data_IF_653422831592
#
_entry.id   IF_653422831592
#
_cell.length_a   1.000
_cell.length_b   1.000
_cell.length_c   1.000
_cell.angle_alpha   90.00
_cell.angle_beta   90.00
_cell.angle_gamma   90.00
#
_symmetry.space_group_name_H-M   'P 1'
#
loop_
_entity.id
_entity.type
_entity.pdbx_description
1 polymer ?
#
# COMPACT_ATOMS: atom_id res chain seq x y z
N UNK A 1 -31.79 30.46 -40.57
CA UNK A 1 -31.10 29.62 -40.97
C UNK A 1 -30.25 30.10 -41.32
N UNK A 2 -29.09 29.40 -40.57
CA UNK A 2 -27.58 29.80 -40.83
C UNK A 2 -26.61 28.79 -39.47
N UNK A 3 -26.75 27.52 -39.55
CA UNK A 3 -25.68 26.77 -38.71
C UNK A 3 -24.71 26.54 -39.04
N UNK A 4 -23.62 27.08 -37.95
CA UNK A 4 -22.30 27.37 -37.92
C UNK A 4 -21.68 26.30 -37.03
N UNK A 5 -21.45 25.89 -38.00
CA UNK A 5 -21.03 24.29 -37.61
C UNK A 5 -19.48 24.26 -37.33
N UNK A 6 -18.77 24.95 -36.35
CA UNK A 6 -17.06 25.01 -35.92
C UNK A 6 -16.44 23.82 -35.82
N UNK A 7 -16.08 23.45 -36.88
CA UNK A 7 -14.80 22.07 -36.81
C UNK A 7 -13.93 21.55 -35.50
N UNK A 8 -14.32 20.15 -35.52
CA UNK A 8 -13.40 19.46 -34.60
C UNK A 8 -12.16 19.35 -34.70
N UNK A 9 -11.40 20.54 -34.57
CA UNK A 9 -10.22 19.99 -34.84
C UNK A 9 -9.53 18.79 -33.54
N UNK A 10 -9.82 17.30 -34.19
CA UNK A 10 -8.44 16.54 -33.40
C UNK A 10 -7.14 16.60 -33.98
N UNK A 11 -6.32 17.13 -32.86
CA UNK A 11 -5.54 16.92 -33.32
C UNK A 11 -4.18 17.53 -31.53
N UNK A 12 -3.38 16.88 -31.03
CA UNK A 12 -2.72 15.26 -31.53
C UNK A 12 -2.45 14.91 -30.87
N UNK A 13 -1.76 13.44 -30.87
CA UNK A 13 -1.03 12.45 -30.03
C UNK A 13 0.31 12.67 -29.51
N UNK A 14 0.65 13.48 -28.39
CA UNK A 14 1.57 13.55 -28.02
C UNK A 14 2.13 13.45 -26.96
N UNK A 15 1.23 13.39 -25.56
CA UNK A 15 0.91 13.93 -24.49
C UNK A 15 1.16 12.47 -23.89
N UNK A 16 0.93 11.32 -24.25
CA UNK A 16 -0.12 10.16 -23.40
C UNK A 16 1.03 9.92 -21.73
N UNK A 17 1.93 9.86 -21.61
CA UNK A 17 2.99 9.64 -20.47
C UNK A 17 2.77 11.38 -19.48
N UNK A 18 2.64 12.20 -19.77
CA UNK A 18 2.66 13.60 -19.71
C UNK A 18 0.73 13.91 -18.67
N UNK A 19 -0.19 13.26 -19.62
CA UNK A 19 -1.14 13.18 -19.42
C UNK A 19 -1.83 11.99 -18.00
N UNK A 20 -1.24 11.02 -18.06
CA UNK A 20 -0.47 9.68 -17.32
C UNK A 20 -0.36 10.44 -15.53
N UNK A 21 1.18 11.37 -15.97
CA UNK A 21 1.58 11.79 -14.87
C UNK A 21 0.49 12.59 -14.30
N UNK A 22 0.15 13.45 -14.68
CA UNK A 22 -0.60 14.66 -14.62
C UNK A 22 -1.87 14.08 -13.72
N UNK A 23 -2.38 13.02 -14.38
CA UNK A 23 -3.76 12.31 -13.90
C UNK A 23 -3.19 11.45 -12.72
N UNK A 24 -2.18 10.82 -12.90
CA UNK A 24 -1.37 10.35 -11.33
C UNK A 24 -1.23 11.07 -10.31
N UNK A 25 -0.98 12.00 -10.33
CA UNK A 25 -0.83 13.32 -9.40
C UNK A 25 -2.08 13.52 -8.76
N UNK A 26 -2.92 13.57 -9.81
CA UNK A 26 -4.52 14.27 -9.23
C UNK A 26 -5.14 13.26 -8.78
N UNK A 27 -5.06 12.18 -9.26
CA UNK A 27 -5.35 11.01 -8.26
C UNK A 27 -5.46 10.83 -6.87
N UNK A 28 -3.11 11.03 -6.99
CA UNK A 28 -2.98 10.76 -5.76
C UNK A 28 -2.85 11.74 -4.87
N UNK A 29 -3.22 13.00 -5.14
CA UNK A 29 -3.81 14.30 -4.03
C UNK A 29 -5.32 14.58 -3.86
N UNK A 30 -5.99 13.76 -4.42
CA UNK A 30 -7.35 12.84 -3.90
C UNK A 30 -7.52 11.64 -2.98
N UNK A 31 -6.77 10.87 -3.28
CA UNK A 31 -6.70 10.03 -2.40
C UNK A 31 -5.45 10.36 -1.04
N UNK A 32 -4.81 11.52 -0.90
CA UNK A 32 -4.43 12.21 0.03
C UNK A 32 -5.43 13.05 0.41
N UNK A 33 -6.33 13.66 0.08
CA UNK A 33 -7.31 14.47 0.30
C UNK A 33 -8.46 13.70 1.65
N UNK A 34 -8.66 12.43 0.12
CA UNK A 34 -9.91 11.75 1.05
C UNK A 34 -8.93 10.91 2.45
N UNK A 35 -7.94 10.61 2.51
CA UNK A 35 -6.58 9.74 3.66
C UNK A 35 -6.96 10.79 4.64
N UNK A 36 -6.84 12.11 4.64
CA UNK A 36 -7.22 13.27 5.44
C UNK A 36 -8.53 13.51 6.06
N UNK A 37 -9.34 13.25 5.38
CA UNK A 37 -11.04 13.49 5.83
C UNK A 37 -11.26 12.21 6.58
N UNK A 38 -10.98 10.83 6.25
CA UNK A 38 -10.98 9.71 6.94
C UNK A 38 -10.09 10.09 8.22
N UNK A 39 -9.12 10.08 8.08
CA UNK A 39 -8.27 10.20 9.01
C UNK A 39 -9.04 11.41 10.44
N UNK A 40 -9.33 12.27 10.25
CA UNK A 40 -9.84 13.13 10.79
C UNK A 40 -11.22 12.76 11.32
N UNK A 41 -12.16 12.03 10.80
CA UNK A 41 -13.23 11.24 10.89
C UNK A 41 -13.09 9.94 12.28
N UNK A 42 -12.19 9.35 11.78
CA UNK A 42 -11.73 8.39 12.29
C UNK A 42 -10.80 8.64 14.10
N UNK A 43 -10.42 9.89 13.97
CA UNK A 43 -10.01 10.48 15.31
C UNK A 43 -11.04 10.56 16.35
N UNK A 44 -12.42 10.65 15.75
CA UNK A 44 -13.64 11.26 16.45
C UNK A 44 -13.99 10.21 17.23
N UNK A 45 -13.54 8.88 16.66
CA UNK A 45 -14.26 7.85 16.91
C UNK A 45 -13.65 6.97 17.59
N UNK A 46 -12.64 6.66 18.22
CA UNK A 46 -11.70 6.74 18.99
C UNK A 46 -10.19 6.67 18.90
N UNK A 47 -9.23 6.74 19.76
CA UNK A 47 -7.79 6.66 19.89
C UNK A 47 -7.12 5.49 19.61
N UNK A 48 -7.68 4.11 20.12
CA UNK A 48 -7.30 2.71 19.24
C UNK A 48 -7.38 2.49 17.93
N UNK A 49 -8.68 3.45 17.65
CA UNK A 49 -8.84 2.52 16.21
C UNK A 49 -7.53 3.34 15.33
N UNK A 50 -7.35 4.71 15.46
CA UNK A 50 -6.22 5.16 15.10
C UNK A 50 -5.05 4.95 14.97
N UNK A 51 -4.82 3.92 16.38
CA UNK A 51 -3.15 3.49 16.49
C UNK A 51 -3.28 2.21 15.50
N UNK A 52 -4.20 1.10 15.42
CA UNK A 52 -4.46 0.41 14.39
C UNK A 52 -4.39 0.38 12.92
N UNK A 53 -4.84 2.26 12.69
CA UNK A 53 -4.97 2.14 11.64
C UNK A 53 -3.50 2.73 11.08
N UNK A 54 -2.72 3.26 11.81
CA UNK A 54 -1.41 4.00 11.58
C UNK A 54 -0.28 2.55 11.46
N UNK A 55 -0.37 1.38 12.47
CA UNK A 55 0.07 0.66 12.54
C UNK A 55 -0.14 -0.56 11.55
N UNK A 56 -1.32 -0.57 10.95
CA UNK A 56 -1.13 -1.15 9.55
C UNK A 56 -0.85 -0.59 8.03
N UNK A 57 -1.14 0.57 8.25
CA UNK A 57 -0.33 1.50 7.11
C UNK A 57 1.04 1.32 7.03
N UNK A 58 2.03 1.50 8.68
CA UNK A 58 3.23 1.31 8.20
C UNK A 58 3.88 0.04 7.93
N UNK A 59 2.69 -0.80 8.26
CA UNK A 59 3.41 -2.42 8.09
C UNK A 59 3.11 -2.77 6.43
N UNK A 60 2.15 -1.65 5.52
CA UNK A 60 1.83 -2.29 4.10
C UNK A 60 2.87 -1.37 3.50
N UNK A 61 3.14 0.03 3.60
CA UNK A 61 3.68 0.88 3.14
C UNK A 61 5.39 0.77 3.44
N UNK A 62 5.72 0.34 4.68
CA UNK A 62 7.32 0.01 4.83
C UNK A 62 7.68 -2.02 4.00
N UNK A 63 6.30 -2.65 3.84
CA UNK A 63 6.85 -3.94 3.62
C UNK A 63 7.23 -3.52 1.51
N UNK A 64 6.15 -2.59 0.41
CA UNK A 64 6.46 -2.45 -0.60
C UNK A 64 7.36 -1.46 -0.70
N UNK A 65 8.17 -0.25 0.42
CA UNK A 65 9.23 0.46 0.25
C UNK A 65 10.29 -0.43 0.19
N UNK A 66 10.70 -1.44 1.08
CA UNK A 66 11.46 -2.48 1.09
C UNK A 66 12.19 -3.34 -0.27
N UNK A 67 10.29 -3.41 -0.20
CA UNK A 67 10.78 -4.51 -1.64
C UNK A 67 10.90 -3.58 -3.06
N UNK A 68 10.81 -2.35 -3.38
CA UNK A 68 11.08 -1.28 -4.09
C UNK A 68 12.76 -0.91 -4.09
N UNK A 69 13.12 -0.16 -2.91
CA UNK A 69 14.30 -0.37 -2.72
C UNK A 69 15.34 -1.61 -2.94
N UNK A 70 15.16 -2.95 -2.67
CA UNK A 70 15.80 -4.09 -3.12
C UNK A 70 15.94 -4.37 -4.67
N UNK A 71 14.39 -4.79 -5.55
CA UNK A 71 14.95 -4.38 -6.75
C UNK A 71 15.64 -3.40 -6.75
N UNK A 72 15.99 -2.07 -6.64
CA UNK A 72 16.74 -1.04 -6.83
C UNK A 72 18.06 -0.87 -7.35
N UNK A 73 18.60 -2.20 -5.97
CA UNK A 73 20.10 -2.37 -5.61
C UNK A 73 20.10 -3.72 -6.46
N UNK A 74 19.33 -4.03 -7.46
CA UNK A 74 20.11 -5.40 -8.38
C UNK A 74 20.41 -6.59 -7.41
N UNK A 75 20.56 -6.90 -5.87
CA UNK A 75 20.80 -7.57 -5.61
C UNK A 75 19.42 -8.05 -4.42
N UNK A 76 18.86 -9.33 -5.22
CA UNK A 76 17.23 -9.58 -3.96
C UNK A 76 18.15 -10.31 -2.92
N UNK A 77 18.11 -9.58 -1.68
CA UNK A 77 18.08 -10.29 -0.56
C UNK A 77 16.88 -10.07 0.36
N UNK A 78 15.79 -11.21 0.41
CA UNK A 78 15.26 -10.94 1.60
C UNK A 78 15.12 -11.53 2.59
N UNK A 79 15.01 -10.71 3.80
CA UNK A 79 14.91 -11.66 4.84
C UNK A 79 14.34 -12.51 5.59
N UNK A 80 12.92 -12.65 4.99
CA UNK A 80 11.60 -13.69 5.30
C UNK A 80 11.45 -14.88 3.65
N UNK A 81 12.74 -15.77 4.17
CA UNK A 81 12.20 -17.12 3.12
C UNK A 81 11.38 -17.18 2.49
N UNK A 82 9.99 -17.26 2.88
CA UNK A 82 8.33 -17.27 2.56
C UNK A 82 8.47 -16.06 1.36
N UNK A 83 8.75 -15.25 1.76
CA UNK A 83 8.63 -13.72 1.11
C UNK A 83 9.06 -14.27 -0.48
N UNK A 84 10.88 -14.59 -0.28
CA UNK A 84 11.42 -14.48 -1.49
C UNK A 84 10.82 -15.72 -2.07
N UNK A 85 10.36 -16.82 -1.81
CA UNK A 85 10.40 -18.12 -2.29
C UNK A 85 8.77 -17.51 -2.87
N UNK A 86 7.48 -16.88 -2.39
CA UNK A 86 6.86 -16.44 -3.27
C UNK A 86 6.93 -15.68 -4.52
N UNK A 87 7.53 -14.68 -4.32
CA UNK A 87 8.65 -13.50 -5.23
C UNK A 87 8.86 -14.27 -6.50
N UNK A 88 9.98 -15.46 -6.00
CA UNK A 88 9.78 -16.34 -6.94
C UNK A 88 9.20 -16.78 -8.16
N UNK A 89 8.22 -17.25 -7.69
CA UNK A 89 6.69 -17.88 -8.49
C UNK A 89 6.01 -16.99 -8.90
N UNK A 90 5.94 -15.77 -8.50
CA UNK A 90 4.38 -14.94 -9.09
C UNK A 90 5.13 -13.43 -9.21
N UNK A 91 6.52 -13.22 -9.56
CA UNK A 91 7.36 -12.66 -9.32
C UNK A 91 7.16 -11.24 -8.40
N UNK A 92 8.21 -10.14 -7.67
CA UNK A 92 8.04 -9.47 -6.99
C UNK A 92 6.71 -8.55 -7.09
N UNK A 93 6.59 -8.28 -8.55
CA UNK A 93 5.70 -6.93 -8.39
C UNK A 93 3.86 -7.76 -8.15
N UNK A 94 3.30 -8.59 -8.43
CA UNK A 94 2.74 -9.48 -8.14
C UNK A 94 2.46 -10.16 -6.77
N UNK A 95 3.65 -10.62 -6.10
CA UNK A 95 3.60 -10.84 -4.60
C UNK A 95 3.25 -9.50 -3.70
N UNK A 96 3.52 -8.58 -4.05
CA UNK A 96 3.64 -7.00 -3.38
C UNK A 96 1.57 -7.02 -3.40
N UNK A 97 1.35 -6.65 -4.60
CA UNK A 97 0.00 -6.81 -4.73
C UNK A 97 -0.84 -7.86 -3.57
N UNK A 98 -0.40 -8.85 -3.74
CA UNK A 98 -1.13 -9.85 -3.17
C UNK A 98 -0.93 -9.29 -1.73
N UNK A 99 0.02 -9.60 -1.50
CA UNK A 99 0.23 -9.65 0.15
C UNK A 99 -0.50 -8.20 0.84
N UNK A 100 -0.39 -7.06 -0.05
CA UNK A 100 -0.97 -5.82 0.03
C UNK A 100 -2.64 -6.04 0.23
N UNK A 101 -3.28 -7.08 -0.39
CA UNK A 101 -4.32 -7.20 -0.17
C UNK A 101 -4.54 -7.75 0.82
N UNK A 102 -4.46 -9.02 1.21
CA UNK A 102 -4.55 -9.48 2.23
C UNK A 102 -4.53 -8.76 3.41
N UNK A 103 -3.33 -7.69 3.59
CA UNK A 103 -3.32 -6.93 4.96
C UNK A 103 -4.28 -5.83 4.80
N UNK A 104 -4.40 -5.65 3.60
CA UNK A 104 -6.00 -4.90 4.05
C UNK A 104 -7.03 -5.55 4.31
N UNK A 105 -7.62 -6.59 3.77
CA UNK A 105 -8.48 -8.04 4.75
C UNK A 105 -8.20 -7.86 5.93
N UNK A 106 -7.17 -8.25 6.38
CA UNK A 106 -6.81 -8.08 7.68
C UNK A 106 -6.97 -7.06 8.82
N UNK A 107 -6.31 -6.06 7.94
CA UNK A 107 -6.83 -4.52 8.89
C UNK A 107 -7.91 -3.67 9.15
N UNK A 108 -9.22 -4.34 7.74
CA UNK A 108 -10.44 -4.32 8.02
C UNK A 108 -10.85 -5.04 9.29
N UNK A 109 -10.41 -6.19 9.16
CA UNK A 109 -10.88 -7.19 10.45
C UNK A 109 -10.63 -6.76 11.49
N UNK A 110 -9.42 -6.08 12.07
CA UNK A 110 -8.90 -5.16 13.04
C UNK A 110 -9.25 -4.43 13.71
N UNK A 111 -9.90 -3.62 12.30
CA UNK A 111 -10.43 -2.30 12.47
C UNK A 111 -12.13 -2.82 13.11
N UNK A 112 -12.49 -3.98 12.53
CA UNK A 112 -13.96 -4.24 12.89
C UNK A 112 -14.37 -4.31 14.32
N UNK A 113 -15.81 -4.19 14.62
CA UNK A 113 -16.07 -4.69 16.16
C UNK A 113 -16.50 -6.06 16.12
N UNK A 114 -15.26 -6.49 16.56
CA UNK A 114 -15.65 -8.25 16.93
C UNK A 114 -16.52 -8.64 17.88
N UNK A 115 -17.67 -9.31 17.82
CA UNK A 115 -18.56 -9.22 18.32
C UNK A 115 -18.97 -10.56 18.95
N UNK A 116 -17.95 -11.60 18.41
CA UNK A 116 -18.36 -12.91 19.19
C UNK A 116 -16.67 -13.20 19.19
N UNK A 117 -16.28 -14.40 20.32
CA UNK A 117 -14.94 -15.16 20.25
C UNK A 117 -14.21 -15.60 19.01
N UNK A 118 -14.65 -15.83 18.14
CA UNK A 118 -13.60 -16.01 16.72
C UNK A 118 -13.52 -14.73 15.94
N UNK A 119 -14.21 -13.81 15.99
CA UNK A 119 -13.75 -12.55 15.57
C UNK A 119 -13.05 -11.72 16.15
N UNK A 120 -12.76 -12.18 17.52
CA UNK A 120 -11.47 -11.80 18.63
C UNK A 120 -9.94 -12.46 17.87
N UNK A 121 -10.48 -13.93 18.28
CA UNK A 121 -9.21 -14.58 17.70
C UNK A 121 -8.68 -14.40 16.42
N UNK A 122 -9.35 -14.03 15.36
CA UNK A 122 -9.23 -13.44 13.92
C UNK A 122 -8.47 -11.95 13.94
N UNK A 123 -8.73 -11.25 14.75
CA UNK A 123 -8.48 -9.57 15.15
C UNK A 123 -6.92 -10.02 16.09
N UNK A 124 -7.11 -11.05 16.81
CA UNK A 124 -5.58 -11.23 16.81
C UNK A 124 -4.52 -11.54 16.31
N UNK A 125 -5.24 -13.06 15.62
CA UNK A 125 -4.57 -13.30 14.37
C UNK A 125 -3.61 -12.35 13.44
N UNK A 126 -4.61 -11.69 13.14
CA UNK A 126 -4.23 -10.35 12.39
C UNK A 126 -3.32 -9.22 12.93
N UNK A 127 -3.44 -9.15 14.34
CA UNK A 127 -2.22 -8.21 14.77
C UNK A 127 -0.86 -8.87 14.73
N UNK A 128 -1.04 -10.32 15.02
CA UNK A 128 0.31 -10.90 14.82
C UNK A 128 0.85 -10.82 13.35
N UNK A 129 -0.13 -10.82 12.27
CA UNK A 129 0.86 -10.44 10.97
C UNK A 129 1.15 -9.44 10.95
N UNK A 130 0.20 -7.98 11.49
CA UNK A 130 1.05 -6.95 11.18
C UNK A 130 2.48 -6.41 12.21
N UNK A 131 2.30 -6.88 12.73
CA UNK A 131 3.72 -6.98 13.56
C UNK A 131 5.12 -7.78 13.43
N UNK A 132 4.29 -9.50 12.44
CA UNK A 132 5.44 -9.94 11.74
C UNK A 132 5.98 -9.00 10.61
N UNK A 133 5.01 -8.40 9.64
CA UNK A 133 5.52 -7.44 8.64
C UNK A 133 6.30 -6.46 9.10
N UNK A 134 5.94 -5.72 10.12
CA UNK A 134 6.54 -4.25 10.68
C UNK A 134 8.06 -4.88 10.92
N UNK A 135 8.60 -6.09 11.72
CA UNK A 135 9.37 -6.43 11.95
C UNK A 135 10.60 -7.17 10.34
N UNK A 136 9.79 -7.76 9.33
CA UNK A 136 10.12 -7.58 7.88
C UNK A 136 10.76 -6.47 7.52
N UNK A 137 9.82 -5.44 7.82
CA UNK A 137 10.51 -3.94 6.99
C UNK A 137 11.47 -3.73 7.66
N UNK A 138 11.79 -3.77 9.06
CA UNK A 138 13.10 -3.20 9.95
C UNK A 138 14.57 -3.89 9.49
N UNK A 139 14.33 -5.58 9.34
CA UNK A 139 15.41 -6.14 8.72
C UNK A 139 15.51 -6.02 7.51
N UNK A 140 14.59 -5.85 6.69
CA UNK A 140 15.10 -5.28 5.09
C UNK A 140 15.89 -3.84 5.27
N UNK A 141 15.15 -2.92 6.06
CA UNK A 141 16.12 -1.69 6.01
C UNK A 141 16.97 -2.03 6.74
N UNK A 142 17.47 -2.71 7.59
CA UNK A 142 18.70 -2.93 8.40
C UNK A 142 20.18 -4.28 7.28
N UNK A 143 19.29 -4.71 6.94
CA UNK A 143 20.47 -5.16 5.71
C UNK A 143 20.47 -4.69 4.57
N UNK A 144 19.51 -3.43 4.19
CA UNK A 144 20.25 -2.16 3.44
C UNK A 144 20.95 -1.37 3.78
N UNK A 145 20.77 -0.83 4.69
CA UNK A 145 21.75 -0.08 5.46
C UNK A 145 22.90 -0.51 5.66
N UNK A 146 23.27 -1.73 6.42
CA UNK A 146 24.67 -2.50 6.37
C UNK A 146 25.12 -3.01 4.37
N UNK A 147 24.27 -3.04 3.84
CA UNK A 147 25.03 -2.91 2.40
C UNK A 147 25.38 -1.45 2.05
N UNK A 148 24.95 -0.98 2.52
CA UNK A 148 25.25 0.57 1.77
C UNK A 148 26.53 1.18 2.48
N UNK A 149 27.18 0.68 3.41
CA UNK A 149 28.39 0.69 4.40
C UNK A 149 29.40 0.35 3.92
#
# INVERSE_FOLDING_TARGET
>A
MTTLIHGHRTSGHGGGVTSLRAELVSAGADVVGQARASGGALRRRSPWVLLLVALWTLAIVGDGLTTVLMMGTGRFEEANAAAAFFMGLVGVAGWVLISGLICVALASLTLSRPRTTYAWAAATVALVVCLGKLWTTASNALLWANASA
#
